data_IF_337557292305
#
_entry.id   IF_337557292305
#
_cell.length_a   1.000
_cell.length_b   1.000
_cell.length_c   1.000
_cell.angle_alpha   90.00
_cell.angle_beta   90.00
_cell.angle_gamma   90.00
#
_symmetry.space_group_name_H-M   'P 1'
#
loop_
_entity.id
_entity.type
_entity.pdbx_description
1 polymer ?
#
# COMPACT_ATOMS: atom_id res chain seq x y z
N UNK A 1 -1.06 -7.48 -4.61
CA UNK A 1 -0.91 -7.45 -3.04
C UNK A 1 -1.59 -6.33 -2.37
N UNK A 2 -2.75 -6.37 -1.54
CA UNK A 2 -3.21 -5.25 -1.27
C UNK A 2 -2.19 -4.67 0.36
N UNK A 3 -2.73 -3.75 0.66
CA UNK A 3 -1.55 -3.25 1.82
C UNK A 3 -2.10 -4.10 2.53
N UNK A 4 -3.49 -4.24 3.25
CA UNK A 4 -3.90 -5.39 4.35
C UNK A 4 -2.70 -6.20 4.07
N UNK A 5 -2.76 -6.79 3.17
CA UNK A 5 -1.78 -8.05 3.30
C UNK A 5 0.02 -8.00 3.48
N UNK A 6 0.44 -7.12 2.92
CA UNK A 6 1.51 -6.30 2.99
C UNK A 6 2.18 -6.29 4.21
N UNK A 7 0.98 -5.93 5.31
CA UNK A 7 1.05 -6.08 6.87
C UNK A 7 0.91 -6.86 7.72
N UNK A 8 0.55 -7.97 7.14
CA UNK A 8 0.84 -9.08 7.92
C UNK A 8 1.83 -9.98 7.29
N UNK A 9 3.06 -9.42 6.90
CA UNK A 9 4.40 -10.54 6.52
C UNK A 9 4.93 -9.85 7.78
N UNK A 10 5.86 -10.76 7.68
CA UNK A 10 6.80 -10.79 8.91
C UNK A 10 7.52 -9.49 8.50
N UNK A 11 7.84 -9.34 9.72
CA UNK A 11 8.90 -7.88 10.50
C UNK A 11 8.05 -6.82 9.93
N UNK A 12 6.66 -6.87 9.14
CA UNK A 12 5.63 -5.29 8.30
C UNK A 12 4.55 -5.04 9.73
N UNK A 13 5.12 -3.54 9.81
CA UNK A 13 3.76 -3.41 10.76
C UNK A 13 3.30 -1.70 9.98
N UNK A 14 2.08 -1.39 10.44
CA UNK A 14 1.73 -0.09 10.32
C UNK A 14 1.99 0.67 10.84
N UNK A 15 2.62 0.47 12.05
CA UNK A 15 3.48 1.67 12.63
C UNK A 15 4.87 2.13 12.09
N UNK A 16 5.45 1.29 11.59
CA UNK A 16 6.99 1.23 10.74
C UNK A 16 6.80 1.64 9.34
N UNK A 17 5.67 1.46 9.02
CA UNK A 17 5.55 2.11 7.40
C UNK A 17 5.18 3.29 7.52
N UNK A 18 4.30 3.51 8.44
CA UNK A 18 3.61 5.09 8.97
C UNK A 18 4.88 6.01 9.02
N UNK A 19 5.78 5.50 10.02
CA UNK A 19 7.42 6.03 10.42
C UNK A 19 7.61 6.86 8.85
N UNK A 20 8.05 6.06 8.62
CA UNK A 20 9.06 6.12 6.81
C UNK A 20 8.38 6.87 6.45
N UNK A 21 6.68 6.99 5.77
CA UNK A 21 5.79 7.70 5.26
C UNK A 21 5.10 8.49 5.85
N UNK A 22 5.82 9.70 6.84
CA UNK A 22 5.62 10.56 7.65
C UNK A 22 4.23 11.10 7.99
N UNK A 23 3.35 9.94 8.32
CA UNK A 23 2.32 9.53 8.51
C UNK A 23 1.79 8.88 9.97
N UNK A 24 0.56 9.78 10.23
CA UNK A 24 0.08 8.79 11.62
C UNK A 24 -0.12 7.44 11.27
N UNK A 25 -0.28 6.54 12.56
CA UNK A 25 -0.76 4.95 12.40
C UNK A 25 -1.59 4.90 11.55
N UNK A 26 -3.14 5.64 12.27
CA UNK A 26 -4.54 5.53 11.89
C UNK A 26 -4.34 5.75 10.58
N UNK A 27 -3.87 6.98 9.61
CA UNK A 27 -3.71 6.81 8.35
C UNK A 27 -3.31 5.70 7.28
N UNK A 28 -2.52 4.95 7.67
CA UNK A 28 -1.80 4.14 6.89
C UNK A 28 -3.33 2.97 7.66
N UNK A 29 -3.48 2.21 8.75
CA UNK A 29 -4.40 1.26 9.24
C UNK A 29 -5.67 1.73 8.27
N UNK A 30 -6.03 3.03 7.48
CA UNK A 30 -7.83 3.18 6.95
C UNK A 30 -7.56 2.82 5.81
N UNK A 31 -6.15 3.08 5.31
CA UNK A 31 -5.83 2.87 3.63
C UNK A 31 -5.67 1.26 3.86
N UNK A 32 -5.38 0.90 4.76
CA UNK A 32 -5.42 -0.91 4.29
C UNK A 32 -6.80 -1.13 4.48
N UNK A 33 -7.97 -1.03 5.40
CA UNK A 33 -8.81 -1.26 5.50
C UNK A 33 -10.08 -1.10 4.29
N UNK A 34 -9.37 0.20 3.38
CA UNK A 34 -10.47 0.70 2.37
C UNK A 34 -11.41 1.76 2.85
N UNK A 35 -10.80 2.09 4.10
CA UNK A 35 -12.08 3.18 4.78
C UNK A 35 -11.29 4.72 4.12
N UNK A 36 -10.48 4.77 3.42
CA UNK A 36 -10.03 6.08 3.17
C UNK A 36 -8.99 5.62 1.73
N UNK A 37 -9.37 6.67 0.96
CA UNK A 37 -8.76 6.71 -0.32
C UNK A 37 -7.09 7.28 0.07
N UNK A 38 -6.04 7.03 -0.27
CA UNK A 38 -4.71 7.48 0.25
C UNK A 38 -4.74 8.73 -0.63
N UNK A 39 -3.79 9.55 -0.37
CA UNK A 39 -3.48 10.86 -1.06
C UNK A 39 -2.09 10.04 -2.67
N UNK A 40 -2.03 10.59 -3.30
CA UNK A 40 -0.99 10.35 -4.42
C UNK A 40 0.42 10.40 -3.78
N UNK A 41 0.55 11.81 -3.06
CA UNK A 41 2.30 11.59 -2.34
C UNK A 41 2.18 10.47 -1.53
N UNK A 42 1.05 9.61 -0.86
CA UNK A 42 0.78 8.91 0.40
C UNK A 42 1.38 7.22 -0.70
N UNK A 43 0.50 7.41 -1.61
CA UNK A 43 0.61 6.05 -2.44
C UNK A 43 2.17 5.82 -2.83
N UNK A 44 2.77 6.92 -3.49
CA UNK A 44 3.45 7.25 -4.18
C UNK A 44 4.60 6.38 -2.62
N UNK A 45 4.53 7.24 -1.65
CA UNK A 45 5.57 7.05 -0.53
C UNK A 45 5.46 5.29 -0.03
N UNK A 46 4.45 4.46 -0.14
CA UNK A 46 3.75 3.43 0.11
C UNK A 46 4.39 2.73 -0.91
N UNK A 47 4.42 2.75 -2.10
CA UNK A 47 5.43 2.27 -3.54
C UNK A 47 6.37 2.02 -2.83
N UNK A 48 7.08 3.36 -2.69
CA UNK A 48 8.66 3.10 -2.47
C UNK A 48 9.04 2.16 -1.17
N UNK A 49 8.60 2.61 0.17
CA UNK A 49 8.68 1.95 1.25
C UNK A 49 8.50 0.34 1.44
N UNK A 50 7.59 -0.21 0.33
CA UNK A 50 7.32 -1.50 0.41
C UNK A 50 8.29 -2.19 -0.78
N UNK A 51 9.09 -1.65 -1.21
CA UNK A 51 9.90 -1.68 -2.51
C UNK A 51 9.42 -2.27 -3.37
N UNK A 52 7.88 -1.55 -3.63
CA UNK A 52 6.82 -1.95 -5.07
C UNK A 52 5.71 -3.00 -4.80
N UNK A 53 5.87 -4.04 -3.91
CA UNK A 53 5.00 -5.11 -3.20
C UNK A 53 3.75 -4.27 -3.53
N UNK A 54 3.50 -3.20 -3.02
CA UNK A 54 2.57 -2.34 -3.04
C UNK A 54 2.00 -1.49 -3.84
N UNK A 55 1.60 -1.64 -4.96
CA UNK A 55 1.56 -0.43 -5.75
C UNK A 55 0.03 0.08 -5.61
N UNK A 56 -0.09 1.56 -6.24
CA UNK A 56 -0.75 2.52 -6.21
C UNK A 56 -2.32 1.88 -7.22
N UNK A 57 -2.07 0.75 -7.85
CA UNK A 57 -3.66 0.17 -8.05
C UNK A 57 -4.01 -1.02 -7.15
N UNK A 58 -2.95 -1.67 -6.48
CA UNK A 58 -3.86 -2.40 -5.29
C UNK A 58 -5.13 -1.85 -4.65
N UNK A 59 -4.70 -0.21 -4.32
CA UNK A 59 -5.81 0.99 -3.87
C UNK A 59 -7.03 0.56 -4.74
N UNK A 60 -7.18 0.74 -5.67
CA UNK A 60 -8.09 0.89 -6.78
C UNK A 60 -8.47 -0.62 -7.39
N UNK A 61 -8.37 -1.67 -6.53
CA UNK A 61 -8.56 -3.35 -6.89
C UNK A 61 -8.07 -2.87 -8.34
N UNK A 62 -7.24 -2.47 -8.91
CA UNK A 62 -6.86 -2.41 -10.61
C UNK A 62 -5.79 -3.66 -10.92
N UNK A 63 -6.33 -5.12 -11.27
CA UNK A 63 -5.44 -5.93 -11.58
C UNK A 63 -4.46 -6.13 -12.77
N UNK A 64 -3.47 -6.47 -12.90
CA UNK A 64 -2.61 -6.11 -14.43
C UNK A 64 -2.98 -6.91 -15.15
N UNK A 65 -3.67 -5.96 -16.24
CA UNK A 65 -4.47 -6.52 -17.74
C UNK A 65 -3.41 -7.91 -17.84
N UNK A 66 -4.07 -9.09 -18.14
CA UNK A 66 -2.99 -10.36 -18.38
C UNK A 66 -2.17 -10.04 -19.55
N UNK A 67 -1.13 -10.26 -19.71
CA UNK A 67 -0.32 -9.80 -20.78
C UNK A 67 -0.64 -10.80 -22.04
N UNK A 68 -1.76 -9.97 -23.04
CA UNK A 68 -1.32 -11.22 -24.31
C UNK A 68 -0.38 -11.34 -25.00
N UNK A 69 -0.24 -12.90 -24.43
CA UNK A 69 1.40 -13.22 -25.50
C UNK A 69 0.97 -13.20 -27.07
N UNK A 70 1.62 -12.25 -27.34
CA UNK A 70 2.27 -12.41 -28.94
C UNK A 70 2.32 -13.55 -29.52
#
# INVERSE_FOLDING_TARGET
MTLADYLKLDGQSATALAAKCGVEVSTITRAAKGDTMPSRKLMSDVFEHTGGQVTPNDFFGIEPAQAHAA
#
